data_IF_307483018906
#
_entry.id   IF_307483018906
#
_cell.length_a   1.000
_cell.length_b   1.000
_cell.length_c   1.000
_cell.angle_alpha   90.00
_cell.angle_beta   90.00
_cell.angle_gamma   90.00
#
_symmetry.space_group_name_H-M   'P 1'
#
loop_
_entity.id
_entity.type
_entity.pdbx_description
1 polymer ?
#
# COMPACT_ATOMS: atom_id res chain seq x y z
N UNK A 1 -17.38 -3.60 5.69
CA UNK A 1 -16.19 -3.21 6.06
C UNK A 1 -15.21 -4.38 6.74
N UNK A 2 -14.26 -5.08 5.76
CA UNK A 2 -12.84 -5.89 6.38
C UNK A 2 -12.65 -5.21 7.59
N UNK A 3 -13.05 -5.80 8.71
CA UNK A 3 -12.47 -5.57 10.05
C UNK A 3 -10.83 -5.91 10.09
N UNK A 4 -9.97 -5.53 10.32
CA UNK A 4 -8.56 -6.01 10.47
C UNK A 4 -7.79 -5.97 11.70
N UNK A 5 -7.92 -7.43 11.74
CA UNK A 5 -7.95 -8.41 13.04
C UNK A 5 -6.29 -8.87 13.20
N UNK A 6 -5.80 -8.44 14.16
CA UNK A 6 -4.18 -8.94 14.53
C UNK A 6 -3.29 -7.92 13.38
N UNK A 7 -3.45 -6.85 12.88
CA UNK A 7 -2.45 -6.09 12.13
C UNK A 7 -1.95 -5.17 13.00
N UNK A 8 -2.40 -4.63 13.90
CA UNK A 8 -1.82 -3.30 14.56
C UNK A 8 -0.59 -2.84 14.07
N UNK A 9 0.78 -3.57 14.64
CA UNK A 9 1.84 -3.36 14.57
C UNK A 9 1.93 -3.04 13.17
N UNK A 10 1.97 -3.64 12.22
CA UNK A 10 2.03 -3.17 10.57
C UNK A 10 1.35 -1.84 9.87
N UNK A 11 0.35 -1.67 10.83
CA UNK A 11 -0.81 -0.61 10.59
C UNK A 11 0.03 0.76 11.07
N UNK A 12 0.40 0.61 12.69
CA UNK A 12 1.17 1.59 12.93
C UNK A 12 2.17 1.71 12.42
N UNK A 13 3.45 0.75 12.17
CA UNK A 13 4.84 1.11 11.50
C UNK A 13 4.73 1.98 9.84
N UNK A 14 3.29 1.26 9.25
CA UNK A 14 3.03 2.29 8.26
C UNK A 14 2.81 3.65 8.41
N UNK A 15 1.95 3.87 9.43
CA UNK A 15 1.74 5.16 9.77
C UNK A 15 2.38 5.86 10.26
N UNK A 16 3.38 5.43 11.39
CA UNK A 16 5.14 6.22 11.07
C UNK A 16 5.66 7.09 9.89
N UNK A 17 5.69 6.12 8.63
CA UNK A 17 5.90 6.46 7.67
C UNK A 17 6.08 7.04 6.65
N UNK A 18 4.27 7.36 6.73
CA UNK A 18 3.28 8.72 6.45
C UNK A 18 3.54 10.01 7.46
N UNK A 19 3.70 10.10 8.50
CA UNK A 19 4.26 11.34 9.56
C UNK A 19 5.36 11.63 8.81
N UNK A 20 6.58 10.26 9.01
CA UNK A 20 8.09 11.26 8.04
C UNK A 20 7.93 11.79 7.11
N UNK A 21 7.11 11.17 6.04
CA UNK A 21 6.34 11.45 4.63
C UNK A 21 6.41 12.59 4.83
N UNK A 22 5.18 13.36 5.64
CA UNK A 22 4.99 15.00 5.71
C UNK A 22 5.34 15.59 6.50
N UNK A 23 6.70 15.35 6.87
CA UNK A 23 8.13 15.79 7.29
C UNK A 23 8.95 15.66 6.30
N UNK A 24 8.69 15.45 5.15
CA UNK A 24 9.45 15.59 3.72
C UNK A 24 10.58 14.40 3.83
N UNK A 25 10.66 13.41 4.80
CA UNK A 25 11.50 11.90 4.42
C UNK A 25 10.62 10.84 4.25
N UNK A 26 10.76 10.77 2.76
CA UNK A 26 10.00 10.39 2.19
C UNK A 26 10.70 8.31 2.11
N UNK A 27 9.62 7.41 2.00
CA UNK A 27 10.44 6.08 2.34
C UNK A 27 9.71 4.86 1.75
N UNK A 28 10.26 3.93 0.97
CA UNK A 28 9.43 2.81 0.29
C UNK A 28 9.63 1.39 1.30
N UNK A 29 8.57 0.74 1.31
CA UNK A 29 8.28 -0.04 2.40
C UNK A 29 7.61 -1.24 1.59
N UNK A 30 8.26 -2.48 2.00
CA UNK A 30 8.11 -4.01 1.33
C UNK A 30 7.69 -4.70 2.38
N UNK A 31 6.27 -4.67 1.75
CA UNK A 31 5.40 -5.93 2.28
C UNK A 31 5.54 -7.14 1.91
N UNK A 32 6.10 -8.10 2.73
CA UNK A 32 6.50 -9.55 2.49
C UNK A 32 5.33 -10.32 3.25
N UNK A 33 5.12 -11.71 2.45
CA UNK A 33 4.29 -12.61 4.17
C UNK A 33 3.69 -13.47 2.41
N UNK A 34 2.81 -14.52 3.27
CA UNK A 34 2.72 -16.19 2.49
C UNK A 34 1.07 -15.53 2.01
N UNK A 35 1.29 -16.06 0.77
CA UNK A 35 -0.08 -16.21 -0.12
C UNK A 35 -1.34 -15.93 1.10
N UNK A 36 -2.04 -15.20 0.94
CA UNK A 36 -3.37 -15.46 2.06
C UNK A 36 -2.83 -14.74 3.15
N UNK A 37 -1.84 -14.00 3.41
CA UNK A 37 -1.78 -13.60 4.82
C UNK A 37 -2.26 -12.36 4.90
N UNK A 38 -3.36 -11.90 4.23
CA UNK A 38 -3.83 -10.30 4.36
C UNK A 38 -3.36 -9.29 3.72
N UNK A 39 -2.06 -8.96 3.57
CA UNK A 39 -0.93 -8.20 2.80
C UNK A 39 -1.83 -7.12 1.86
N UNK A 40 -2.80 -7.69 0.54
CA UNK A 40 -3.81 -6.73 0.08
C UNK A 40 -4.72 -5.94 1.15
N UNK A 41 -5.33 -6.19 1.98
CA UNK A 41 -5.93 -6.34 2.88
C UNK A 41 -5.54 -5.10 3.82
N UNK A 42 -4.50 -5.03 4.29
CA UNK A 42 -3.69 -4.56 5.33
C UNK A 42 -3.48 -2.94 4.20
N UNK A 43 -3.10 -3.57 2.91
CA UNK A 43 -2.54 -2.21 2.50
C UNK A 43 -4.35 -1.20 2.03
N UNK A 44 -5.08 -1.91 1.52
CA UNK A 44 -6.17 -1.51 1.03
C UNK A 44 -6.80 -0.55 2.13
N UNK A 45 -6.91 -0.99 3.84
CA UNK A 45 -7.27 -0.67 4.46
C UNK A 45 -6.64 1.01 5.08
N UNK A 46 -5.42 0.42 5.16
CA UNK A 46 -4.08 1.60 5.24
C UNK A 46 -4.64 2.60 4.62
N UNK A 47 -4.76 2.56 2.95
CA UNK A 47 -4.90 3.83 2.13
C UNK A 47 -5.95 4.14 2.29
N UNK A 48 -6.95 3.58 2.75
CA UNK A 48 -8.01 4.18 2.88
C UNK A 48 -8.30 4.87 4.26
N UNK A 49 -7.99 4.62 5.31
CA UNK A 49 -7.29 5.37 6.22
C UNK A 49 -6.50 7.15 6.47
N UNK A 50 -5.76 6.76 5.27
CA UNK A 50 -4.44 8.24 5.03
C UNK A 50 -5.01 8.86 4.11
N UNK A 51 -6.49 8.24 3.03
CA UNK A 51 -6.69 9.22 2.09
C UNK A 51 -7.52 10.00 2.83
N UNK A 52 -7.94 10.37 3.89
CA UNK A 52 -8.56 11.47 4.03
C UNK A 52 -7.74 13.01 4.60
N UNK A 53 -6.27 12.82 4.70
CA UNK A 53 -5.40 13.96 4.83
C UNK A 53 -4.07 13.78 3.94
N UNK A 54 -4.35 13.04 3.17
CA UNK A 54 -2.86 12.30 2.31
C UNK A 54 -3.41 12.07 0.83
N UNK A 55 -2.87 12.48 -0.39
CA UNK A 55 -3.06 12.09 -1.55
C UNK A 55 -2.88 10.29 -1.55
N UNK A 56 -3.72 9.37 -2.05
CA UNK A 56 -3.52 8.12 -2.50
C UNK A 56 -3.48 7.68 -4.29
N UNK A 57 -2.38 7.05 -4.51
CA UNK A 57 -2.38 6.73 -5.50
C UNK A 57 -2.00 4.83 -5.48
N UNK A 58 -3.01 4.17 -6.08
CA UNK A 58 -2.96 3.11 -6.17
C UNK A 58 -2.83 2.65 -7.40
N UNK A 59 -1.53 1.55 -7.78
CA UNK A 59 -1.26 0.66 -8.59
C UNK A 59 -0.98 -0.61 -8.81
N UNK A 60 -0.67 -1.48 -9.74
CA UNK A 60 -1.17 -3.03 -9.63
C UNK A 60 -0.01 -3.78 -10.42
N UNK A 61 0.77 -4.42 -10.17
CA UNK A 61 1.89 -5.42 -11.31
C UNK A 61 0.73 -5.97 -12.45
N UNK A 62 1.37 -5.85 -13.57
CA UNK A 62 0.54 -6.90 -14.76
C UNK A 62 0.62 -8.33 -14.24
N UNK A 63 -0.05 -9.26 -13.90
CA UNK A 63 0.38 -10.55 -13.54
C UNK A 63 0.92 -11.34 -14.60
N UNK A 64 1.61 -10.79 -15.57
CA UNK A 64 1.94 -11.27 -16.67
C UNK A 64 3.99 -11.50 -16.32
N UNK A 65 4.03 -13.02 -16.75
CA UNK A 65 6.02 -12.75 -17.04
C UNK A 65 6.70 -12.19 -17.41
N UNK A 66 5.86 -12.11 -18.44
CA UNK A 66 6.38 -10.88 -19.69
C UNK A 66 5.99 -9.51 -19.51
N UNK A 67 6.36 -8.38 -19.04
CA UNK A 67 6.39 -7.08 -18.84
C UNK A 67 5.90 -6.80 -19.96
N UNK A 68 4.22 -6.23 -20.60
CA UNK A 68 4.33 -5.49 -21.46
C UNK A 68 4.93 -4.47 -22.06
N UNK A 69 5.52 -4.08 -22.69
CA UNK A 69 6.72 -2.21 -22.74
C UNK A 69 5.23 -1.49 -22.45
N UNK A 70 6.07 -0.47 -21.81
CA UNK A 70 6.02 0.50 -20.99
C UNK A 70 4.92 1.47 -22.14
N UNK A 71 3.73 0.92 -22.71
CA UNK A 71 3.11 1.47 -23.47
C UNK A 71 2.07 2.39 -22.81
N UNK A 72 1.34 3.58 -23.62
CA UNK A 72 0.49 4.59 -23.32
C UNK A 72 -0.56 4.32 -22.00
N UNK A 73 -0.10 4.79 -21.40
CA UNK A 73 -1.62 4.30 -20.20
C UNK A 73 -2.97 4.90 -21.15
N UNK A 74 -3.76 3.70 -21.12
CA UNK A 74 -5.17 4.22 -21.75
C UNK A 74 -6.09 3.72 -20.43
N UNK A 75 -6.85 4.77 -20.74
CA UNK A 75 -7.82 5.42 -19.14
C UNK A 75 -9.07 4.11 -19.84
#
# INVERSE_FOLDING_TARGET
MAELFERGAQFDALSERIADGRAGRGSVVLLAGEAGAGKSTLVSAFARTVAADTRVLVGACDPLSTPRPLGPVRD
#
